data_IF_660175799912
#
_entry.id   IF_660175799912
#
_cell.length_a   1.000
_cell.length_b   1.000
_cell.length_c   1.000
_cell.angle_alpha   90.00
_cell.angle_beta   90.00
_cell.angle_gamma   90.00
#
_symmetry.space_group_name_H-M   'P 1'
#
loop_
_entity.id
_entity.type
_entity.pdbx_description
1 polymer ?
#
# COMPACT_ATOMS: atom_id res chain seq x y z
N UNK A 1 -11.51 -13.63 3.16
CA UNK A 1 -10.91 -14.62 3.30
C UNK A 1 -9.16 -14.33 4.73
N UNK A 2 -8.60 -15.41 5.14
CA UNK A 2 -7.69 -15.21 6.03
C UNK A 2 -6.20 -15.13 5.43
N UNK A 3 -6.00 -16.00 4.58
CA UNK A 3 -4.69 -16.65 3.71
C UNK A 3 -4.93 -17.13 3.24
N UNK A 4 -3.94 -17.00 2.01
CA UNK A 4 -4.26 -17.71 0.70
C UNK A 4 -3.05 -18.03 0.53
N UNK A 5 -2.68 -19.09 -0.29
CA UNK A 5 -1.17 -19.62 -0.36
C UNK A 5 -1.22 -20.42 -1.97
N UNK A 6 -0.44 -20.05 -2.52
CA UNK A 6 -0.33 -20.81 -4.28
C UNK A 6 0.63 -20.25 -4.69
N UNK A 7 1.17 -20.81 -5.91
CA UNK A 7 2.54 -20.68 -6.37
C UNK A 7 1.94 -19.05 -7.35
N UNK A 8 3.37 -19.10 -7.93
CA UNK A 8 3.79 -17.87 -8.57
C UNK A 8 2.68 -17.89 -9.49
N UNK A 9 2.47 -17.71 -10.59
CA UNK A 9 1.21 -18.02 -11.54
C UNK A 9 -0.22 -17.22 -11.02
N UNK A 10 -0.37 -18.40 -10.82
CA UNK A 10 -1.60 -18.12 -9.90
C UNK A 10 -1.76 -17.33 -8.51
N UNK A 11 -0.74 -16.46 -8.13
CA UNK A 11 -0.70 -16.24 -6.84
C UNK A 11 -0.82 -14.30 -7.47
N UNK A 12 0.01 -14.42 -8.91
CA UNK A 12 0.14 -13.26 -9.78
C UNK A 12 -1.76 -12.83 -9.74
N UNK A 13 -2.07 -13.80 -11.02
CA UNK A 13 -3.77 -13.80 -11.05
C UNK A 13 -4.35 -12.91 -10.26
N UNK A 14 -4.22 -13.85 -8.91
CA UNK A 14 -5.52 -13.84 -7.47
C UNK A 14 -4.94 -12.53 -7.18
N UNK A 15 -4.05 -11.86 -7.02
CA UNK A 15 -3.40 -10.43 -6.11
C UNK A 15 -3.93 -9.54 -7.20
N UNK A 16 -3.96 -9.80 -7.99
CA UNK A 16 -4.58 -8.42 -9.40
C UNK A 16 -6.15 -8.42 -8.74
N UNK A 17 -6.87 -9.87 -9.14
CA UNK A 17 -8.03 -9.94 -9.15
C UNK A 17 -8.41 -8.90 -7.35
N UNK A 18 -8.01 -9.63 -6.38
CA UNK A 18 -7.87 -9.25 -5.23
C UNK A 18 -8.13 -7.69 -4.85
N UNK A 19 -6.99 -7.09 -5.85
CA UNK A 19 -6.16 -5.62 -5.40
C UNK A 19 -7.78 -4.81 -6.23
N UNK A 20 -7.72 -5.44 -7.66
CA UNK A 20 -9.23 -4.68 -7.77
C UNK A 20 -10.47 -4.43 -7.29
N UNK A 21 -10.78 -5.70 -6.49
CA UNK A 21 -12.35 -6.08 -5.43
C UNK A 21 -12.33 -4.98 -4.13
N UNK A 22 -10.93 -4.50 -4.06
CA UNK A 22 -10.73 -3.98 -2.48
C UNK A 22 -10.64 -1.94 -3.49
N UNK A 23 -11.26 -1.62 -4.23
CA UNK A 23 -11.69 -0.64 -4.84
C UNK A 23 -10.37 -0.06 -5.36
N UNK A 24 -8.99 -0.09 -4.97
CA UNK A 24 -8.31 0.59 -5.41
C UNK A 24 -6.87 0.01 -5.14
N UNK A 25 -6.61 -0.24 -6.54
CA UNK A 25 -4.96 -1.30 -6.73
C UNK A 25 -3.99 -0.20 -5.72
N UNK A 26 -3.84 0.78 -5.57
CA UNK A 26 -3.54 2.01 -5.03
C UNK A 26 -2.87 2.05 -3.87
N UNK A 27 -3.49 1.20 -2.73
CA UNK A 27 -3.95 0.96 -1.28
C UNK A 27 -2.94 -0.10 -1.04
N UNK A 28 -2.49 -1.19 -1.74
CA UNK A 28 -1.99 -2.45 -1.28
C UNK A 28 -0.84 -2.25 -1.22
N UNK A 29 -0.01 -2.19 -0.06
CA UNK A 29 1.67 -2.59 -0.01
C UNK A 29 1.84 -4.24 -0.06
N UNK A 30 3.07 -4.53 -0.67
CA UNK A 30 3.85 -5.74 -0.69
C UNK A 30 4.90 -6.09 -0.14
N UNK A 31 5.07 -7.01 0.09
CA UNK A 31 6.28 -7.53 1.08
C UNK A 31 6.80 -9.01 0.07
N UNK A 32 8.31 -9.02 -0.13
CA UNK A 32 8.81 -10.22 -0.64
C UNK A 32 10.10 -10.66 0.08
N UNK A 33 9.82 -11.56 1.09
CA UNK A 33 10.75 -12.07 2.42
C UNK A 33 11.87 -13.05 1.68
N UNK A 34 12.98 -13.08 2.09
CA UNK A 34 14.16 -14.02 1.94
C UNK A 34 14.19 -15.13 3.11
N UNK A 35 14.66 -16.42 3.04
CA UNK A 35 15.11 -17.08 4.22
C UNK A 35 16.14 -16.65 5.07
N UNK A 36 16.82 -15.99 4.85
CA UNK A 36 18.07 -15.32 5.76
C UNK A 36 18.46 -13.89 4.95
N UNK A 37 17.78 -13.16 4.18
CA UNK A 37 18.43 -11.81 3.65
C UNK A 37 17.21 -10.82 3.84
N UNK A 38 17.58 -9.57 3.66
CA UNK A 38 16.33 -8.22 3.80
C UNK A 38 15.72 -8.55 3.33
N UNK A 39 14.30 -8.64 3.28
CA UNK A 39 13.02 -8.35 2.81
C UNK A 39 12.78 -7.20 1.60
N UNK A 40 12.38 -7.14 0.63
CA UNK A 40 11.86 -6.45 -0.39
C UNK A 40 10.47 -6.08 0.00
N UNK A 41 10.59 -4.61 -0.09
CA UNK A 41 8.97 -3.92 0.30
C UNK A 41 8.73 -2.81 -0.45
N UNK A 42 7.45 -3.21 -1.25
CA UNK A 42 7.44 -2.17 -2.11
C UNK A 42 6.18 -2.23 -2.88
N UNK A 43 5.38 -1.03 -3.53
CA UNK A 43 4.16 -0.52 -3.67
C UNK A 43 3.63 -1.65 -5.20
N UNK A 44 2.49 -2.37 -5.26
CA UNK A 44 2.32 -2.66 -6.81
C UNK A 44 1.95 -2.46 -7.73
N UNK A 45 1.62 -0.86 -8.05
CA UNK A 45 1.54 -0.31 -8.95
C UNK A 45 2.59 0.32 -9.58
N UNK A 46 2.62 0.24 -11.12
CA UNK A 46 3.53 0.65 -11.63
C UNK A 46 4.26 2.01 -11.35
N UNK A 47 5.47 2.61 -12.79
CA UNK A 47 5.88 3.79 -11.78
C UNK A 47 5.59 5.37 -12.31
N UNK A 48 3.94 5.04 -12.94
CA UNK A 48 3.20 6.28 -13.06
C UNK A 48 3.72 7.34 -14.05
N UNK A 49 4.04 7.11 -15.30
CA UNK A 49 4.97 8.15 -15.83
C UNK A 49 4.53 8.78 -16.42
N UNK A 50 2.94 8.91 -16.63
CA UNK A 50 1.86 10.22 -16.68
C UNK A 50 1.83 11.03 -15.95
N UNK A 51 1.99 10.81 -14.60
CA UNK A 51 2.13 11.81 -13.80
C UNK A 51 2.99 12.37 -13.08
N UNK A 52 4.32 11.50 -13.44
CA UNK A 52 5.19 11.92 -12.62
C UNK A 52 5.98 13.39 -12.43
N UNK A 53 6.63 13.90 -11.84
CA UNK A 53 6.88 15.65 -11.20
C UNK A 53 5.33 16.08 -11.26
N UNK A 54 4.24 15.79 -11.07
CA UNK A 54 2.82 16.71 -10.69
C UNK A 54 2.20 16.89 -9.42
N UNK A 55 3.07 15.87 -8.80
CA UNK A 55 2.53 16.18 -7.23
C UNK A 55 1.23 15.41 -7.21
N UNK A 56 1.09 14.31 -8.06
CA UNK A 56 -0.68 13.76 -8.07
C UNK A 56 -0.37 11.95 -7.49
N UNK A 57 0.58 11.98 -7.10
CA UNK A 57 1.08 10.24 -6.63
C UNK A 57 0.35 9.97 -5.18
N UNK A 58 -0.49 9.02 -4.77
CA UNK A 58 -0.77 8.70 -4.38
C UNK A 58 0.40 8.24 -3.28
N UNK A 59 0.78 8.91 -2.16
CA UNK A 59 2.41 8.27 -1.54
C UNK A 59 1.86 7.28 0.21
N UNK A 60 0.54 7.08 0.11
CA UNK A 60 0.16 6.30 1.26
C UNK A 60 0.78 4.83 1.10
N UNK A 61 0.89 4.15 0.01
CA UNK A 61 1.29 2.58 -0.06
C UNK A 61 2.80 2.81 0.16
N UNK A 62 3.43 3.57 -0.17
CA UNK A 62 4.38 4.30 0.03
C UNK A 62 5.39 3.66 1.41
N UNK A 63 4.25 4.54 2.17
CA UNK A 63 4.37 4.80 3.63
C UNK A 63 4.29 3.29 4.66
N UNK A 64 2.72 2.88 3.77
CA UNK A 64 2.58 1.51 4.30
C UNK A 64 3.53 0.49 3.86
N UNK A 65 4.01 0.34 3.11
CA UNK A 65 5.42 -0.45 3.09
C UNK A 65 6.30 -0.35 3.77
N UNK A 66 6.89 1.00 4.10
CA UNK A 66 7.61 1.45 5.21
C UNK A 66 6.90 0.79 6.66
N UNK A 67 5.94 0.71 6.48
CA UNK A 67 5.61 0.33 8.41
C UNK A 67 5.43 -1.46 7.91
N UNK A 68 5.63 -2.01 6.78
CA UNK A 68 5.97 -3.25 6.29
C UNK A 68 7.27 -3.68 7.02
N UNK A 69 8.12 -2.35 6.29
CA UNK A 69 9.52 -2.61 6.37
C UNK A 69 9.92 -2.98 8.13
N UNK A 70 9.30 -1.96 9.03
CA UNK A 70 9.61 -1.68 10.07
C UNK A 70 9.16 -3.29 10.82
N UNK A 71 8.11 -3.68 10.58
CA UNK A 71 7.38 -4.75 11.27
C UNK A 71 7.74 -5.91 10.65
N UNK A 72 8.31 -6.19 9.50
CA UNK A 72 8.69 -7.56 9.10
C UNK A 72 10.00 -7.82 9.07
N UNK A 73 10.62 -6.55 8.31
CA UNK A 73 12.13 -6.55 8.04
C UNK A 73 13.40 -6.04 9.61
N UNK A 74 12.54 -5.31 10.27
CA UNK A 74 13.22 -5.01 11.57
C UNK A 74 12.50 -5.26 13.02
N UNK A 75 11.40 -5.69 12.64
CA UNK A 75 10.99 -6.28 13.98
C UNK A 75 10.20 -4.72 15.09
N UNK A 76 10.15 -3.89 14.28
CA UNK A 76 9.79 -2.74 15.05
C UNK A 76 8.11 -2.27 15.00
N UNK A 77 7.49 -3.55 15.69
CA UNK A 77 6.14 -3.37 16.38
C UNK A 77 5.30 -2.25 16.47
N UNK A 78 6.34 -1.41 17.49
CA UNK A 78 5.68 -0.16 17.62
C UNK A 78 5.92 1.06 16.65
N UNK A 79 7.16 1.14 15.97
CA UNK A 79 7.09 1.88 14.83
C UNK A 79 6.17 1.95 13.82
N UNK A 80 6.44 0.78 13.20
CA UNK A 80 5.12 0.28 12.35
C UNK A 80 3.24 0.48 12.54
N UNK A 81 3.23 0.27 14.01
CA UNK A 81 2.20 0.79 14.43
C UNK A 81 1.51 2.67 14.74
N UNK A 82 2.60 3.02 14.75
CA UNK A 82 2.58 4.44 15.00
C UNK A 82 2.04 4.93 13.16
N UNK A 83 2.91 4.40 12.45
CA UNK A 83 2.45 5.25 10.81
C UNK A 83 1.63 4.47 10.21
N UNK A 84 0.74 3.24 10.80
CA UNK A 84 -0.50 2.31 10.24
C UNK A 84 -1.74 3.51 10.92
N UNK A 85 -1.35 3.72 12.23
CA UNK A 85 -2.67 4.81 12.57
C UNK A 85 -2.11 6.52 12.32
N UNK A 86 -1.23 6.97 11.61
CA UNK A 86 -1.17 8.39 11.41
C UNK A 86 -1.65 8.34 9.92
N UNK A 87 -1.33 7.28 8.93
CA UNK A 87 -2.35 6.99 8.06
C UNK A 87 -3.60 6.82 7.98
N UNK A 88 -4.32 5.95 8.81
CA UNK A 88 -5.69 6.37 9.21
C UNK A 88 -6.26 7.44 9.29
N UNK A 89 -5.65 8.03 10.43
CA UNK A 89 -6.17 9.06 10.76
C UNK A 89 -6.13 10.42 9.62
N UNK A 90 -5.05 10.32 8.65
CA UNK A 90 -5.28 11.52 7.57
C UNK A 90 -5.88 11.02 6.50
N UNK A 91 -6.34 9.31 6.28
CA UNK A 91 -7.99 9.36 5.66
C UNK A 91 -9.12 9.54 6.54
N UNK A 92 -9.20 9.32 7.65
CA UNK A 92 -10.29 10.36 8.54
C UNK A 92 -10.37 11.20 8.57
N UNK A 93 -9.74 12.61 8.54
CA UNK A 93 -9.15 13.50 8.16
C UNK A 93 -10.07 14.35 6.78
N UNK A 94 -10.37 13.38 5.86
CA UNK A 94 -10.77 13.10 4.43
C UNK A 94 -9.36 13.31 3.18
N UNK A 95 -7.89 13.83 4.26
CA UNK A 95 -7.36 13.73 2.75
C UNK A 95 -7.15 12.84 1.52
N UNK A 96 -7.59 12.58 0.75
CA UNK A 96 -7.25 11.96 -0.17
C UNK A 96 -6.57 12.63 -1.75
N UNK A 97 -6.43 11.40 -2.21
CA UNK A 97 -5.39 11.71 -3.66
C UNK A 97 -6.21 11.43 -4.55
N UNK A 98 -6.17 11.51 -6.00
CA UNK A 98 -7.19 12.10 -6.71
C UNK A 98 -7.40 10.24 -7.34
N UNK A 99 -6.73 9.45 -7.47
CA UNK A 99 -7.40 7.90 -7.80
C UNK A 99 -8.22 6.84 -6.11
N UNK A 100 -7.90 7.94 -5.16
CA UNK A 100 -8.84 7.45 -3.99
C UNK A 100 -9.76 8.40 -3.48
N UNK A 101 -10.31 8.83 -4.51
CA UNK A 101 -11.04 10.18 -4.57
C UNK A 101 -12.61 9.54 -4.44
N UNK A 102 -13.35 9.75 -3.77
CA UNK A 102 -14.81 9.41 -3.48
C UNK A 102 -15.39 10.72 -3.64
N UNK A 103 -16.65 10.49 -4.84
CA UNK A 103 -17.65 11.52 -4.99
C UNK A 103 -18.34 11.72 -3.87
N UNK A 104 -17.90 12.79 -3.27
CA UNK A 104 -18.92 13.14 -2.01
C UNK A 104 -18.20 14.04 -0.51
N UNK A 105 -16.70 13.61 -0.57
CA UNK A 105 -16.06 14.16 0.79
C UNK A 105 -15.14 15.16 -0.10
N UNK A 106 -14.71 16.41 0.55
CA UNK A 106 -14.42 17.69 0.28
C UNK A 106 -13.30 17.25 0.47
N UNK A 107 -12.38 17.34 -0.63
CA UNK A 107 -11.11 17.55 -0.43
C UNK A 107 -10.55 18.92 -0.16
N UNK A 108 -9.98 18.27 1.37
CA UNK A 108 -9.05 19.49 2.01
C UNK A 108 -7.83 19.39 1.19
N UNK A 109 -7.43 20.45 1.08
CA UNK A 109 -6.24 21.23 0.62
C UNK A 109 -5.61 21.37 1.84
#
# INVERSE_FOLDING_TARGET
>A
FETIVTNNIFGDILSDEASMLTGSIRMLPSTSLGELGPGLFEHIYGSAPDIAGQDKTNLLVVVLSVAMLLRYGLHEENAARIIDNASLETLNKGFQTGDIFLAGKVQKN
#
